data_IF_397264477825
#
_entry.id   IF_397264477825
#
_cell.length_a   1.000
_cell.length_b   1.000
_cell.length_c   1.000
_cell.angle_alpha   90.00
_cell.angle_beta   90.00
_cell.angle_gamma   90.00
#
_symmetry.space_group_name_H-M   'P 1'
#
loop_
_entity.id
_entity.type
_entity.pdbx_description
1 polymer ?
#
# COMPACT_ATOMS: atom_id res chain seq x y z
N UNK A 1 -62.26 25.83 -15.57
CA UNK A 1 -60.99 26.57 -14.77
C UNK A 1 -60.43 26.09 -13.98
N UNK A 2 -60.10 25.23 -13.32
CA UNK A 2 -59.66 24.26 -11.90
C UNK A 2 -58.64 23.05 -11.71
N UNK A 3 -57.19 23.19 -12.00
CA UNK A 3 -56.20 22.41 -11.41
C UNK A 3 -55.98 20.94 -11.58
N UNK A 4 -55.04 20.99 -12.69
CA UNK A 4 -53.93 19.23 -12.54
C UNK A 4 -53.79 19.41 -11.37
N UNK A 5 -53.70 17.77 -10.72
CA UNK A 5 -52.68 17.47 -10.20
C UNK A 5 -51.93 16.42 -10.74
N UNK A 6 -50.62 16.85 -10.85
CA UNK A 6 -48.96 16.40 -11.52
C UNK A 6 -48.53 15.15 -10.44
N UNK A 7 -48.63 13.98 -11.56
CA UNK A 7 -47.93 12.83 -10.72
C UNK A 7 -46.48 13.49 -10.81
N UNK A 8 -46.00 13.52 -9.24
CA UNK A 8 -44.43 13.83 -9.05
C UNK A 8 -44.20 12.04 -8.05
N UNK A 9 -44.26 10.93 -8.97
CA UNK A 9 -43.15 9.98 -8.49
C UNK A 9 -41.73 11.03 -7.98
N UNK A 10 -41.69 10.95 -7.14
CA UNK A 10 -40.37 11.63 -6.29
C UNK A 10 -39.80 10.40 -6.99
N UNK A 11 -39.28 10.79 -7.60
CA UNK A 11 -37.37 9.71 -7.74
C UNK A 11 -36.49 9.75 -6.37
N UNK A 12 -36.60 8.40 -6.06
CA UNK A 12 -35.86 7.95 -5.07
C UNK A 12 -34.47 8.05 -5.89
N UNK A 13 -33.22 9.32 -5.52
CA UNK A 13 -32.30 9.02 -6.33
C UNK A 13 -31.23 7.85 -5.58
N UNK A 14 -32.05 6.78 -6.47
CA UNK A 14 -30.79 5.40 -6.27
C UNK A 14 -29.55 5.83 -6.72
N UNK A 15 -28.88 5.41 -5.17
CA UNK A 15 -27.55 6.22 -4.87
C UNK A 15 -27.12 4.63 -5.19
N UNK A 16 -26.75 4.52 -6.06
CA UNK A 16 -25.68 3.57 -6.88
C UNK A 16 -24.38 3.52 -6.09
N UNK A 17 -24.00 2.84 -5.37
CA UNK A 17 -22.91 2.80 -4.43
C UNK A 17 -22.04 2.54 -5.28
N UNK A 18 -21.04 3.34 -5.31
CA UNK A 18 -20.12 3.53 -6.27
C UNK A 18 -18.87 2.14 -5.72
N UNK A 19 -19.06 0.73 -6.39
CA UNK A 19 -18.25 -0.03 -6.24
C UNK A 19 -16.77 0.21 -6.40
N UNK A 20 -16.05 0.07 -5.32
CA UNK A 20 -14.54 1.01 -4.62
C UNK A 20 -14.35 0.34 -5.74
N UNK A 21 -13.21 0.52 -7.05
CA UNK A 21 -12.59 0.15 -7.65
C UNK A 21 -11.39 0.35 -7.09
N UNK A 22 -10.78 -1.17 -7.06
CA UNK A 22 -9.55 -1.52 -5.97
C UNK A 22 -7.97 -1.67 -7.62
N UNK A 23 -7.68 -0.78 -7.46
CA UNK A 23 -5.98 -1.43 -8.22
C UNK A 23 -5.02 -2.06 -7.65
N UNK A 24 -4.84 -3.15 -7.92
CA UNK A 24 -3.59 -3.81 -8.15
C UNK A 24 -2.30 -3.41 -8.58
N UNK A 25 -1.29 -2.89 -7.80
CA UNK A 25 0.03 -2.71 -7.96
C UNK A 25 1.16 -3.64 -7.93
N UNK A 26 2.04 -4.69 -9.00
CA UNK A 26 2.57 -5.09 -9.18
C UNK A 26 4.04 -4.32 -8.16
N UNK A 27 4.97 -4.68 -7.11
CA UNK A 27 5.71 -4.31 -6.49
C UNK A 27 6.92 -4.85 -7.19
N UNK A 28 8.17 -4.47 -7.52
CA UNK A 28 9.71 -4.38 -7.96
C UNK A 28 10.24 -4.89 -6.73
N UNK A 29 10.75 -6.21 -7.55
CA UNK A 29 12.18 -7.25 -6.63
C UNK A 29 13.16 -6.45 -6.43
N UNK A 30 13.86 -7.35 -4.68
CA UNK A 30 15.59 -7.02 -4.78
C UNK A 30 16.55 -7.78 -5.27
N UNK A 31 15.68 -9.43 -6.30
CA UNK A 31 16.20 -10.66 -6.44
C UNK A 31 16.07 -11.35 -5.43
N UNK A 32 15.41 -11.57 -4.69
CA UNK A 32 14.97 -12.53 -4.19
C UNK A 32 13.84 -13.34 -4.90
N UNK A 33 12.99 -14.10 -3.75
CA UNK A 33 11.72 -14.85 -4.55
C UNK A 33 10.38 -14.82 -3.60
N UNK A 34 10.73 -13.92 -2.52
CA UNK A 34 9.71 -13.35 -1.76
C UNK A 34 9.57 -11.99 -1.11
N UNK A 35 8.71 -11.58 -0.49
CA UNK A 35 8.62 -10.06 -0.07
C UNK A 35 7.02 -10.15 0.34
N UNK A 36 7.07 -8.67 1.25
CA UNK A 36 6.36 -8.39 2.21
C UNK A 36 5.81 -6.85 1.99
N UNK A 37 4.77 -6.63 1.41
CA UNK A 37 4.20 -5.18 1.68
C UNK A 37 3.85 -5.04 3.79
N UNK A 38 3.88 -4.17 4.19
CA UNK A 38 3.98 -3.75 5.52
C UNK A 38 3.07 -2.04 5.61
N UNK A 39 3.22 -1.11 5.30
CA UNK A 39 2.37 -0.13 5.40
C UNK A 39 2.44 0.64 3.84
N UNK A 40 1.75 1.53 3.80
CA UNK A 40 0.89 2.15 2.81
C UNK A 40 1.21 3.55 3.40
N UNK A 41 0.83 4.82 2.63
CA UNK A 41 0.95 6.20 3.27
C UNK A 41 -0.25 6.56 1.59
N UNK A 42 -0.69 8.21 2.21
CA UNK A 42 -1.61 8.92 1.51
C UNK A 42 -1.15 9.20 -0.16
N UNK A 43 0.53 9.43 -0.28
CA UNK A 43 1.29 9.44 -1.82
C UNK A 43 1.20 7.87 -2.63
N UNK A 44 0.81 6.86 -1.65
CA UNK A 44 0.92 5.55 -2.78
C UNK A 44 2.41 5.24 -2.24
N UNK A 45 3.14 5.75 -1.49
CA UNK A 45 4.44 5.01 -1.01
C UNK A 45 4.26 3.72 -0.05
N UNK A 46 5.02 2.72 -0.31
CA UNK A 46 4.86 1.25 0.36
C UNK A 46 5.79 1.06 0.77
N UNK A 47 6.08 0.70 2.34
CA UNK A 47 6.76 0.39 3.00
C UNK A 47 7.07 -1.32 2.98
N UNK A 48 8.28 -1.80 3.31
CA UNK A 48 7.92 -3.33 3.82
C UNK A 48 9.41 -3.86 3.29
N UNK A 49 9.73 -5.39 3.25
CA UNK A 49 10.93 -5.89 3.51
C UNK A 49 10.67 -6.99 2.12
N UNK A 50 11.72 -6.84 1.60
CA UNK A 50 11.86 -8.01 0.09
C UNK A 50 13.29 -8.91 0.30
N UNK A 51 13.26 -10.06 0.03
CA UNK A 51 14.43 -11.28 0.21
C UNK A 51 15.61 -10.49 -0.86
N UNK A 52 16.45 -10.21 -0.22
CA UNK A 52 18.05 -10.40 -1.26
C UNK A 52 18.29 -11.55 -2.26
N UNK A 53 18.60 -11.73 -3.10
CA UNK A 53 19.32 -12.69 -4.24
C UNK A 53 19.86 -13.84 -3.26
N UNK A 54 19.06 -15.15 -3.30
CA UNK A 54 19.42 -16.38 -2.72
C UNK A 54 18.31 -16.63 -1.62
N UNK A 55 17.82 -15.57 -1.11
CA UNK A 55 16.46 -16.21 -0.05
C UNK A 55 16.85 -16.03 1.72
N UNK A 56 18.37 -16.05 2.06
CA UNK A 56 19.03 -16.09 3.19
C UNK A 56 18.87 -14.80 3.93
N UNK A 57 18.55 -13.85 3.06
CA UNK A 57 18.77 -12.27 3.96
C UNK A 57 17.29 -11.32 3.60
N UNK A 58 17.05 -10.76 4.71
CA UNK A 58 16.11 -9.72 3.98
C UNK A 58 16.41 -8.40 4.02
N UNK A 59 16.09 -7.31 3.47
CA UNK A 59 15.99 -6.40 3.19
C UNK A 59 14.70 -5.31 3.35
N UNK A 60 15.24 -4.01 4.17
CA UNK A 60 13.66 -3.42 4.44
C UNK A 60 13.66 -2.20 2.88
N UNK A 61 12.29 -2.05 2.46
CA UNK A 61 12.59 -1.99 1.13
C UNK A 61 11.26 -0.52 1.05
N UNK A 62 11.30 0.86 0.27
CA UNK A 62 10.64 1.33 -0.19
C UNK A 62 10.19 1.21 -1.69
N UNK A 63 8.87 1.63 -1.84
CA UNK A 63 8.37 1.92 -3.00
C UNK A 63 7.67 3.00 -3.21
N UNK A 64 8.41 3.43 -4.07
CA UNK A 64 7.75 5.00 -4.26
C UNK A 64 7.78 5.06 -6.38
N UNK A 65 6.11 5.25 -6.92
CA UNK A 65 6.50 5.45 -8.40
C UNK A 65 6.91 4.06 -8.84
N UNK A 66 6.77 3.06 -8.56
CA UNK A 66 7.37 2.29 -9.29
C UNK A 66 8.65 1.83 -9.04
N UNK A 67 8.95 2.52 -8.44
CA UNK A 67 10.68 2.52 -8.34
C UNK A 67 11.28 1.58 -6.88
N UNK A 68 12.11 0.78 -7.12
CA UNK A 68 12.07 -0.06 -5.68
C UNK A 68 13.52 0.56 -4.88
N UNK A 69 13.65 0.80 -3.94
CA UNK A 69 14.14 1.68 -3.29
C UNK A 69 14.81 0.48 -1.47
N UNK A 70 16.50 0.13 -2.07
CA UNK A 70 16.51 -0.66 -0.88
C UNK A 70 16.82 0.43 0.72
N UNK A 71 16.35 0.22 1.56
CA UNK A 71 16.40 1.31 2.82
C UNK A 71 18.28 0.64 3.32
N UNK A 72 18.65 -0.35 3.00
CA UNK A 72 19.87 -0.61 3.45
C UNK A 72 19.48 -1.29 4.96
N UNK A 73 20.52 -2.01 5.68
CA UNK A 73 20.40 -2.92 6.73
C UNK A 73 20.88 -2.73 8.08
N UNK A 74 21.07 -1.52 8.59
CA UNK A 74 21.47 -0.56 9.66
C UNK A 74 23.12 -1.75 10.46
N UNK A 75 23.87 -2.09 9.11
CA UNK A 75 25.07 -2.68 9.50
C UNK A 75 24.56 -4.15 9.52
N UNK A 76 23.55 -4.46 10.14
CA UNK A 76 23.50 -6.17 10.22
C UNK A 76 23.42 -6.41 8.81
N UNK A 77 22.60 -8.23 8.66
CA UNK A 77 22.52 -8.78 7.68
C UNK A 77 21.44 -8.62 6.92
N UNK A 78 20.27 -8.05 8.04
CA UNK A 78 19.12 -8.38 8.03
C UNK A 78 18.33 -6.61 8.36
N UNK A 79 17.15 -6.12 8.20
CA UNK A 79 16.56 -4.90 8.31
C UNK A 79 15.01 -5.00 7.97
N UNK A 80 14.37 -4.37 8.82
CA UNK A 80 12.73 -4.68 8.56
C UNK A 80 12.30 -2.88 8.85
N UNK A 81 10.97 -2.87 8.18
CA UNK A 81 10.24 -1.42 8.71
C UNK A 81 9.00 -2.07 9.62
N UNK A 82 8.67 -0.92 10.36
CA UNK A 82 7.53 -1.12 11.35
C UNK A 82 6.60 -1.58 10.53
N UNK A 83 5.46 -2.32 11.18
CA UNK A 83 3.96 -2.46 10.23
C UNK A 83 2.48 -1.80 10.78
N UNK A 84 2.67 -0.68 10.26
CA UNK A 84 1.39 0.27 10.70
C UNK A 84 0.57 0.18 9.96
N UNK A 85 0.09 -0.64 8.89
CA UNK A 85 -0.58 -0.48 7.96
C UNK A 85 -0.85 0.43 6.93
N UNK A 86 -0.86 1.73 7.49
CA UNK A 86 -1.06 3.07 7.09
C UNK A 86 -0.40 3.96 7.66
N UNK A 87 0.81 4.63 7.19
CA UNK A 87 1.65 5.87 7.56
C UNK A 87 1.95 6.58 7.13
N UNK A 88 1.56 7.63 7.49
CA UNK A 88 1.59 9.78 6.56
C UNK A 88 2.51 10.37 7.27
N UNK A 89 3.47 9.57 8.47
CA UNK A 89 4.42 10.42 8.93
C UNK A 89 6.06 9.84 8.92
N UNK A 90 6.37 8.75 7.69
CA UNK A 90 7.77 8.40 7.03
C UNK A 90 7.57 7.29 7.51
N UNK A 91 9.41 6.79 7.23
CA UNK A 91 9.66 5.62 6.84
C UNK A 91 10.11 5.08 8.47
N UNK A 92 10.01 4.27 9.28
CA UNK A 92 10.73 3.95 10.26
C UNK A 92 11.49 2.35 10.09
N UNK A 93 12.49 2.51 9.99
CA UNK A 93 13.63 1.19 10.18
C UNK A 93 14.61 0.92 11.46
N UNK A 94 14.34 -0.86 11.69
CA UNK A 94 14.77 -1.10 12.45
C UNK A 94 15.72 -2.59 12.16
N UNK A 95 16.97 -2.91 12.77
CA UNK A 95 18.06 -3.98 12.57
C UNK A 95 16.99 -5.09 13.11
N UNK A 96 17.01 -6.43 12.67
CA UNK A 96 16.62 -7.73 13.04
C UNK A 96 17.29 -8.72 13.76
N UNK A 97 17.41 -8.88 15.15
CA UNK A 97 18.41 -9.28 15.61
C UNK A 97 17.53 -10.82 15.92
N UNK A 98 18.62 -11.67 15.20
CA UNK A 98 18.39 -13.35 16.02
C UNK A 98 18.69 -13.24 17.64
#
# INVERSE_FOLDING_TARGET
MGAMILFIAIALPLHLAAQSHYGVVELGELGGTAGSAKGINDRGWITGADNLPGDLTSMATLWVNGSTIPLGTLGGPNSAVAWPVKNNNGVGLYRVTS
#
